data_IF_396298833234
#
_entry.id   IF_396298833234
#
_cell.length_a   1.000
_cell.length_b   1.000
_cell.length_c   1.000
_cell.angle_alpha   90.00
_cell.angle_beta   90.00
_cell.angle_gamma   90.00
#
_symmetry.space_group_name_H-M   'P 1'
#
loop_
_entity.id
_entity.type
_entity.pdbx_description
1 polymer ?
#
# COMPACT_ATOMS: atom_id res chain seq x y z
N UNK A 1 2.77 6.35 10.67
CA UNK A 1 2.80 4.72 9.98
C UNK A 1 4.31 5.02 8.88
N UNK A 2 5.37 4.26 9.00
CA UNK A 2 6.21 4.27 8.00
C UNK A 2 6.41 2.71 7.54
N UNK A 3 6.57 2.09 6.52
CA UNK A 3 6.64 1.17 6.33
C UNK A 3 8.05 1.20 5.17
N UNK A 4 8.40 0.19 5.42
CA UNK A 4 9.81 0.04 4.13
C UNK A 4 9.65 -0.82 2.92
N UNK A 5 9.30 -0.67 2.30
CA UNK A 5 9.16 -2.11 0.85
C UNK A 5 10.59 -2.00 0.73
N UNK A 6 10.37 -3.08 0.25
CA UNK A 6 11.39 -4.39 -0.26
C UNK A 6 11.84 -3.23 -1.59
N UNK A 7 11.49 -3.30 -2.37
CA UNK A 7 11.46 -2.52 -3.59
C UNK A 7 10.46 -1.09 -3.82
N UNK A 8 11.24 -0.08 -4.26
CA UNK A 8 10.84 1.27 -4.52
C UNK A 8 9.49 0.93 -5.18
N UNK A 9 8.55 1.88 -4.71
CA UNK A 9 7.32 1.99 -5.45
C UNK A 9 7.08 3.37 -6.40
N UNK A 10 7.28 3.73 -7.84
CA UNK A 10 6.81 4.81 -8.59
C UNK A 10 5.51 4.98 -8.62
N UNK A 11 4.06 4.14 -8.21
CA UNK A 11 3.09 4.52 -8.30
C UNK A 11 2.24 4.06 -6.91
N UNK A 12 1.57 4.76 -6.52
CA UNK A 12 0.52 4.54 -5.33
C UNK A 12 -1.08 5.43 -5.53
N UNK A 13 -1.74 4.35 -5.96
CA UNK A 13 -3.07 4.86 -5.29
C UNK A 13 -4.07 4.08 -4.72
N UNK A 14 -5.24 4.85 -3.66
CA UNK A 14 -6.00 4.01 -3.19
C UNK A 14 -6.81 3.24 -3.69
N UNK A 15 -7.56 2.42 -3.44
CA UNK A 15 -8.97 1.55 -3.91
C UNK A 15 -9.85 2.11 -3.03
N UNK A 16 -10.89 1.89 -3.70
CA UNK A 16 -12.37 2.93 -2.89
C UNK A 16 -12.76 2.19 -1.70
N UNK A 17 -12.28 0.66 -1.70
CA UNK A 17 -13.25 0.15 -0.63
C UNK A 17 -12.31 0.05 0.55
N UNK A 18 -13.65 0.70 1.62
CA UNK A 18 -13.14 0.43 3.17
C UNK A 18 -13.78 -0.40 3.59
N UNK A 19 -13.47 -1.06 4.62
CA UNK A 19 -14.16 -2.15 5.34
C UNK A 19 -14.20 -1.91 6.65
N UNK A 20 -14.88 -1.42 7.53
CA UNK A 20 -15.08 -1.19 8.86
C UNK A 20 -15.34 -2.43 9.62
N UNK A 21 -14.67 -2.94 10.65
CA UNK A 21 -14.76 -4.42 11.66
C UNK A 21 -15.78 -3.34 12.78
N UNK A 22 -16.40 -4.17 13.00
CA UNK A 22 -17.58 -4.12 14.46
C UNK A 22 -16.61 -3.84 15.95
N UNK A 23 -15.88 -4.78 15.97
CA UNK A 23 -15.19 -4.94 17.07
C UNK A 23 -13.46 -4.84 17.02
N UNK A 24 -13.02 -3.71 16.19
CA UNK A 24 -12.20 -3.29 16.01
C UNK A 24 -11.94 -1.29 16.11
N UNK A 25 -10.95 -0.76 16.37
CA UNK A 25 -11.00 0.05 16.38
C UNK A 25 -10.28 0.80 15.09
N UNK A 26 -10.61 -0.22 13.69
CA UNK A 26 -9.35 0.39 13.02
C UNK A 26 -10.32 0.28 11.52
N UNK A 27 -10.01 0.66 10.51
CA UNK A 27 -10.77 0.15 9.09
C UNK A 27 -9.73 -0.72 8.22
N UNK A 28 -10.21 -1.55 7.39
CA UNK A 28 -9.00 -2.33 6.25
C UNK A 28 -9.15 -1.34 5.08
N UNK A 29 -8.48 -1.12 4.53
CA UNK A 29 -8.28 -0.04 3.25
C UNK A 29 -7.37 -1.12 2.26
N UNK A 30 -7.35 -1.12 0.65
CA UNK A 30 -6.01 -1.26 -0.01
C UNK A 30 -5.85 -0.42 -1.37
N UNK A 31 -4.15 -0.57 -1.46
CA UNK A 31 -3.91 0.53 -2.15
C UNK A 31 -3.05 -0.40 -3.42
N UNK A 32 -2.86 0.81 -4.31
CA UNK A 32 -2.21 -0.44 -5.38
C UNK A 32 -0.45 0.32 -5.66
N UNK A 33 0.12 -0.89 -5.55
CA UNK A 33 1.82 -0.65 -5.35
C UNK A 33 2.57 -1.32 -6.88
N UNK A 34 3.20 -0.48 -7.22
CA UNK A 34 4.26 -1.48 -8.04
C UNK A 34 5.63 -1.75 -7.58
N UNK A 35 6.52 -2.38 -8.58
CA UNK A 35 7.90 -2.39 -7.90
C UNK A 35 8.22 -1.73 -9.05
N UNK A 36 9.58 -1.59 -8.65
CA UNK A 36 10.84 -0.97 -9.59
C UNK A 36 12.21 -1.47 -9.38
N UNK A 37 12.64 -3.05 -9.59
CA UNK A 37 13.31 -3.62 -9.26
C UNK A 37 14.46 -3.36 -10.22
N UNK A 38 15.78 -4.52 -9.95
CA UNK A 38 16.97 -4.46 -11.07
C UNK A 38 16.44 -5.24 -12.36
N UNK A 39 17.51 -4.84 -12.92
CA UNK A 39 17.29 -5.46 -14.47
C UNK A 39 16.75 -7.11 -14.66
N UNK A 40 17.25 -8.05 -13.17
CA UNK A 40 17.19 -9.65 -13.14
C UNK A 40 16.37 -10.07 -12.13
N UNK A 41 15.18 -9.31 -11.28
CA UNK A 41 14.37 -9.35 -10.74
C UNK A 41 12.73 -9.02 -10.71
N UNK A 42 11.82 -10.11 -10.62
CA UNK A 42 10.76 -10.28 -11.25
C UNK A 42 10.15 -8.84 -10.42
N UNK A 43 9.12 -8.29 -11.21
CA UNK A 43 8.19 -6.90 -11.25
C UNK A 43 7.10 -7.26 -10.74
N UNK A 44 6.45 -6.80 -9.84
CA UNK A 44 4.97 -7.49 -9.33
C UNK A 44 4.19 -5.56 -10.02
N UNK A 45 2.84 -6.05 -10.02
CA UNK A 45 2.07 -5.27 -9.33
C UNK A 45 1.44 -5.63 -7.92
N UNK A 46 1.45 -4.63 -7.25
CA UNK A 46 1.60 -5.44 -5.34
C UNK A 46 -0.04 -4.36 -5.80
N UNK A 47 -0.83 -5.57 -4.58
CA UNK A 47 -2.26 -4.66 -3.74
C UNK A 47 -1.59 -4.89 -2.11
N UNK A 48 -1.97 -3.89 -1.69
CA UNK A 48 -1.40 -3.86 0.26
C UNK A 48 -2.58 -3.42 0.94
N UNK A 49 -2.48 -4.30 1.69
CA UNK A 49 -4.06 -3.93 3.07
C UNK A 49 -3.20 -3.16 3.58
N UNK A 50 -4.24 -1.49 4.37
CA UNK A 50 -3.50 -1.09 5.26
C UNK A 50 -4.65 -0.56 6.10
N UNK A 51 -4.83 -1.42 7.31
CA UNK A 51 -5.37 -0.93 8.28
C UNK A 51 -5.09 0.77 9.32
N UNK A 52 -6.01 1.46 9.06
CA UNK A 52 -6.42 2.59 9.67
C UNK A 52 -6.82 2.96 10.69
N UNK A 53 -6.52 3.59 11.50
CA UNK A 53 -7.54 3.88 13.04
C UNK A 53 -8.73 4.54 12.92
N UNK A 54 -10.03 4.75 13.23
CA UNK A 54 -10.88 4.88 12.95
C UNK A 54 -11.19 6.22 13.52
N UNK A 55 -11.94 7.43 13.38
CA UNK A 55 -11.59 8.73 13.96
C UNK A 55 -11.90 8.43 15.28
N UNK A 56 -12.62 7.79 15.94
CA UNK A 56 -13.10 7.61 17.46
C UNK A 56 -12.20 7.07 18.02
N UNK A 57 -10.85 5.73 17.33
CA UNK A 57 -9.99 5.62 18.09
C UNK A 57 -9.15 6.01 19.11
N UNK A 58 -8.98 5.91 20.20
CA UNK A 58 -8.32 6.40 21.41
C UNK A 58 -6.84 6.62 20.60
N UNK A 59 -6.13 7.55 20.53
CA UNK A 59 -4.52 7.38 20.15
C UNK A 59 -4.16 8.06 21.18
N UNK A 60 -3.02 7.31 22.11
CA UNK A 60 -2.35 7.64 23.13
C UNK A 60 -1.19 8.39 22.08
N UNK A 61 -0.93 9.85 22.43
CA UNK A 61 0.05 10.77 21.92
C UNK A 61 1.17 10.43 22.12
N UNK A 62 2.03 9.31 23.09
CA UNK A 62 2.93 9.27 22.99
C UNK A 62 3.51 8.60 21.81
N UNK A 63 2.89 7.79 20.84
CA UNK A 63 3.34 7.15 20.04
C UNK A 63 4.10 7.51 19.49
N UNK A 64 3.83 9.08 18.73
CA UNK A 64 4.25 10.22 18.00
C UNK A 64 5.93 10.76 18.39
N UNK A 65 6.54 9.87 19.04
CA UNK A 65 7.80 10.70 20.16
C UNK A 65 8.80 10.95 18.45
N UNK A 66 9.17 11.64 18.25
CA UNK A 66 10.23 12.36 16.92
C UNK A 66 11.72 11.60 17.75
N UNK A 67 11.58 11.52 19.05
CA UNK A 67 13.16 11.58 19.21
C UNK A 67 13.90 10.13 19.03
N UNK A 68 13.21 9.14 18.89
CA UNK A 68 13.60 7.99 18.48
C UNK A 68 13.92 7.24 17.27
N UNK A 69 13.93 8.27 16.30
CA UNK A 69 14.29 8.58 14.64
C UNK A 69 13.70 7.28 13.90
N UNK A 70 13.13 6.62 14.33
CA UNK A 70 11.41 5.47 13.98
C UNK A 70 10.53 6.19 13.75
N UNK A 71 10.00 6.73 12.86
CA UNK A 71 8.57 7.31 12.71
C UNK A 71 7.55 5.64 12.00
N UNK A 72 7.66 4.90 13.43
CA UNK A 72 6.34 3.89 13.08
C UNK A 72 6.81 2.61 14.15
N UNK A 73 7.12 2.60 15.28
CA UNK A 73 7.84 1.47 15.90
C UNK A 73 6.70 0.35 16.08
N UNK A 74 6.98 -0.42 16.36
CA UNK A 74 6.58 -1.88 16.43
C UNK A 74 6.02 -1.99 18.12
N UNK A 75 4.67 -2.10 18.37
CA UNK A 75 4.27 -1.61 19.41
C UNK A 75 2.85 -1.21 19.65
N UNK A 76 2.19 -2.13 20.08
CA UNK A 76 0.79 -1.38 20.22
C UNK A 76 -0.26 -0.41 19.17
N UNK A 77 -1.04 -1.36 19.07
CA UNK A 77 -2.71 -0.35 17.78
C UNK A 77 -2.21 0.01 16.47
N UNK A 78 -0.70 0.22 16.17
CA UNK A 78 -0.80 1.23 14.92
C UNK A 78 -1.15 0.84 13.53
N UNK A 79 -1.11 1.27 13.05
CA UNK A 79 -1.96 1.47 11.49
C UNK A 79 -0.47 0.55 10.57
N UNK A 80 -1.08 -0.64 10.42
CA UNK A 80 -0.50 -1.50 9.74
C UNK A 80 -0.67 -1.83 8.02
N UNK A 81 0.63 -1.97 7.07
CA UNK A 81 0.69 -2.17 6.06
C UNK A 81 0.91 -3.22 5.78
N UNK A 82 0.76 -4.38 4.66
CA UNK A 82 0.76 -5.34 4.12
C UNK A 82 -0.19 -5.93 2.81
N UNK A 83 1.50 -6.20 2.25
CA UNK A 83 1.36 -6.52 0.87
C UNK A 83 0.80 -7.85 0.83
N UNK A 84 -0.88 -7.74 0.47
CA UNK A 84 -1.54 -9.04 0.39
C UNK A 84 -1.78 -10.14 -1.43
N UNK A 85 -0.97 -9.48 -1.99
CA UNK A 85 -1.39 -9.52 -3.41
C UNK A 85 -0.07 -9.19 -4.18
N UNK A 86 0.87 -10.12 -5.65
CA UNK A 86 1.93 -9.90 -6.12
C UNK A 86 1.11 -10.70 -7.37
N UNK A 87 1.08 -9.78 -8.77
CA UNK A 87 1.00 -9.97 -9.93
C UNK A 87 1.85 -9.72 -10.41
N UNK A 88 2.08 -10.42 -11.11
CA UNK A 88 3.77 -11.08 -12.47
C UNK A 88 3.72 -9.48 -13.35
N UNK A 89 4.56 -8.94 -13.44
CA UNK A 89 4.50 -7.40 -14.24
C UNK A 89 5.88 -7.75 -15.13
N UNK A 90 5.89 -7.61 -16.43
CA UNK A 90 6.92 -6.94 -17.39
C UNK A 90 7.49 -6.10 -17.74
N UNK A 91 8.46 -5.81 -16.64
CA UNK A 91 9.09 -4.84 -16.52
C UNK A 91 8.70 -3.80 -15.31
N UNK A 92 9.06 -1.98 -15.02
CA UNK A 92 9.02 -2.26 -14.00
C UNK A 92 7.31 -1.29 -14.26
N UNK A 93 6.53 -0.69 -12.44
CA UNK A 93 5.28 -0.73 -12.79
C UNK A 93 5.64 1.16 -12.36
N UNK A 94 5.81 2.17 -13.79
CA UNK A 94 5.83 3.25 -13.51
C UNK A 94 4.25 4.14 -13.33
N UNK A 95 2.66 3.49 -13.39
CA UNK A 95 2.15 3.54 -13.26
C UNK A 95 0.92 2.96 -13.47
N UNK A 96 0.18 2.87 -11.92
CA UNK A 96 -0.48 1.84 -11.77
C UNK A 96 -1.83 2.66 -11.92
N UNK A 97 -3.61 2.15 -12.37
CA UNK A 97 -4.15 3.09 -11.91
C UNK A 97 -5.66 2.14 -11.88
N UNK A 98 -6.63 2.22 -11.72
CA UNK A 98 -7.80 1.12 -11.22
C UNK A 98 -9.07 2.53 -12.12
N UNK A 99 -9.60 1.30 -12.82
CA UNK A 99 -11.21 1.83 -13.62
C UNK A 99 -12.33 2.45 -12.05
N UNK A 100 -12.56 3.78 -12.27
CA UNK A 100 -13.45 3.96 -11.61
C UNK A 100 -15.15 3.15 -11.77
N UNK A 101 -15.33 2.62 -12.80
CA UNK A 101 -16.27 1.44 -12.86
C UNK A 101 -16.56 0.12 -12.38
N UNK A 102 -15.30 -0.18 -12.17
CA UNK A 102 -14.86 -1.39 -12.18
C UNK A 102 -13.59 -1.80 -11.27
N UNK A 103 -13.39 -1.23 -10.26
CA UNK A 103 -11.60 -0.93 -9.51
C UNK A 103 -10.94 -2.29 -9.53
N UNK A 104 -11.71 -3.94 -10.10
CA UNK A 104 -11.18 -4.62 -10.45
C UNK A 104 -10.40 -4.98 -11.76
N UNK A 105 -10.28 -3.59 -12.44
CA UNK A 105 -9.59 -3.92 -13.74
C UNK A 105 -8.52 -3.01 -13.57
N UNK A 106 -7.63 -2.81 -13.28
CA UNK A 106 -5.91 -2.01 -13.36
C UNK A 106 -5.85 -2.20 -14.66
N UNK A 107 -5.07 -0.99 -15.12
CA UNK A 107 -4.13 -0.53 -16.37
C UNK A 107 -2.69 0.08 -15.63
N UNK A 108 -1.99 -0.21 -16.36
CA UNK A 108 -0.46 -0.35 -16.07
C UNK A 108 0.31 0.25 -17.19
N UNK A 109 1.46 0.93 -17.05
CA UNK A 109 2.49 1.80 -17.75
C UNK A 109 4.01 1.12 -17.38
N UNK A 110 4.50 0.66 -18.28
CA UNK A 110 5.95 -0.05 -17.99
C UNK A 110 6.65 1.25 -18.79
N UNK A 111 8.17 0.94 -18.77
CA UNK A 111 9.09 1.44 -20.07
C UNK A 111 9.03 1.25 -21.57
N UNK A 112 8.19 0.05 -22.24
CA UNK A 112 8.10 -0.20 -23.47
C UNK A 112 6.50 0.28 -23.69
N UNK A 113 6.42 0.33 -24.92
CA UNK A 113 5.55 0.80 -25.52
C UNK A 113 4.09 0.43 -25.17
N UNK A 114 3.88 -0.97 -25.00
CA UNK A 114 2.40 -1.63 -23.81
C UNK A 114 1.75 -1.01 -23.19
N UNK A 115 0.71 -1.19 -22.82
CA UNK A 115 -0.43 -0.86 -21.54
C UNK A 115 -0.83 -2.12 -21.43
N UNK A 116 -0.41 -2.49 -19.82
CA UNK A 116 -1.04 -4.02 -19.74
C UNK A 116 -2.22 -3.39 -18.86
#
# INVERSE_FOLDING_TARGET
VTHALEWPSLTVQWLPDRVEHPDKDYSTQKMILGTHTSEHEQNYLMIAEVQLPLENAEVDGREYDDESGEAGGFGSGGAKVKVCQHINHDGEVNRARYMPQNPFVLATKTVSADVY
#
